data_IF_645163755344
#
_entry.id   IF_645163755344
#
_cell.length_a   1.000
_cell.length_b   1.000
_cell.length_c   1.000
_cell.angle_alpha   90.00
_cell.angle_beta   90.00
_cell.angle_gamma   90.00
#
_symmetry.space_group_name_H-M   'P 1'
#
loop_
_entity.id
_entity.type
_entity.pdbx_description
1 polymer ?
#
# COMPACT_ATOMS: atom_id res chain seq x y z
N UNK A 1 -16.50 1.20 29.68
CA UNK A 1 -15.13 1.13 29.96
C UNK A 1 -14.59 0.17 29.26
N UNK A 2 -14.54 -1.08 28.92
CA UNK A 2 -13.74 -2.00 27.70
C UNK A 2 -14.43 -1.88 26.86
N UNK A 3 -15.63 -1.91 26.25
CA UNK A 3 -16.78 -1.83 25.17
C UNK A 3 -16.93 -0.68 24.17
N UNK A 4 -16.76 0.20 25.29
CA UNK A 4 -16.49 1.92 24.96
C UNK A 4 -14.74 1.97 24.17
N UNK A 5 -13.83 1.50 24.89
CA UNK A 5 -12.79 1.57 24.28
C UNK A 5 -12.37 0.70 23.18
N UNK A 6 -12.96 -0.25 22.99
CA UNK A 6 -13.14 -1.43 21.85
C UNK A 6 -13.76 -0.85 20.72
N UNK A 7 -14.61 0.13 20.83
CA UNK A 7 -15.56 0.44 19.77
C UNK A 7 -15.06 1.98 19.47
N UNK A 8 -14.63 2.59 20.21
CA UNK A 8 -13.74 3.68 19.58
C UNK A 8 -12.55 3.14 18.80
N UNK A 9 -11.73 2.01 19.89
CA UNK A 9 -10.58 2.00 18.86
C UNK A 9 -11.11 1.07 17.37
N UNK A 10 -11.64 0.64 17.40
CA UNK A 10 -12.99 0.04 15.73
C UNK A 10 -13.30 0.74 15.33
N UNK A 11 -13.83 2.17 15.20
CA UNK A 11 -14.38 3.41 15.01
C UNK A 11 -13.04 4.39 14.48
N UNK A 12 -11.97 4.19 15.21
CA UNK A 12 -10.67 4.62 14.48
C UNK A 12 -9.58 4.14 13.48
N UNK A 13 -9.54 2.76 14.08
CA UNK A 13 -9.46 1.59 12.74
C UNK A 13 -10.01 1.68 11.42
N UNK A 14 -11.02 2.02 11.77
CA UNK A 14 -12.00 1.96 10.64
C UNK A 14 -12.33 3.19 9.85
N UNK A 15 -11.51 4.34 10.13
CA UNK A 15 -11.08 5.61 9.86
C UNK A 15 -10.02 5.72 9.09
N UNK A 16 -8.84 4.53 9.68
CA UNK A 16 -7.77 4.74 9.50
C UNK A 16 -7.29 3.96 8.28
N UNK A 17 -7.13 4.70 7.09
CA UNK A 17 -6.46 4.44 5.78
C UNK A 17 -5.75 3.04 5.82
N UNK A 18 -4.77 3.34 7.02
CA UNK A 18 -4.16 1.67 7.99
C UNK A 18 -4.69 0.80 7.54
N UNK A 19 -5.90 0.42 8.60
CA UNK A 19 -6.89 -0.69 8.51
C UNK A 19 -6.70 -1.48 7.33
N UNK A 20 -8.02 -0.50 6.09
CA UNK A 20 -8.03 -0.89 4.78
C UNK A 20 -6.32 -1.47 4.24
N UNK A 21 -5.72 -1.22 3.84
CA UNK A 21 -4.53 -1.67 3.39
C UNK A 21 -3.78 -2.45 3.93
N UNK A 22 -4.08 -2.51 5.68
CA UNK A 22 -3.28 -3.98 6.10
C UNK A 22 -4.03 -5.04 5.61
N UNK A 23 -5.47 -4.97 5.39
CA UNK A 23 -6.17 -6.04 5.32
C UNK A 23 -6.07 -6.70 3.66
N UNK A 24 -5.47 -5.44 2.71
CA UNK A 24 -5.30 -5.75 1.35
C UNK A 24 -4.09 -6.21 1.36
N UNK A 25 -2.81 -6.24 2.13
CA UNK A 25 -1.59 -6.61 2.13
C UNK A 25 -2.08 -8.10 2.52
N UNK A 26 -2.58 -8.20 3.79
CA UNK A 26 -2.52 -9.89 4.10
C UNK A 26 -3.63 -10.77 2.57
N UNK A 27 -4.60 -10.24 2.06
CA UNK A 27 -5.10 -10.93 1.38
C UNK A 27 -3.97 -11.45 0.41
N UNK A 28 -3.09 -9.92 -0.16
CA UNK A 28 -2.69 -10.45 -1.59
C UNK A 28 -1.15 -11.64 -0.90
N UNK A 29 -0.76 -11.51 0.17
CA UNK A 29 0.13 -12.34 0.37
C UNK A 29 -0.87 -13.94 0.76
N UNK A 30 -1.61 -13.81 1.38
CA UNK A 30 -3.10 -15.05 1.52
C UNK A 30 -2.96 -15.94 -0.29
N UNK A 31 -3.09 -14.94 -1.18
CA UNK A 31 -3.37 -15.60 -2.34
C UNK A 31 -2.21 -15.95 -3.01
N UNK A 32 -0.68 -15.44 -2.86
CA UNK A 32 0.05 -15.66 -3.46
C UNK A 32 0.74 -17.11 -2.66
N UNK A 33 0.34 -17.19 -1.14
CA UNK A 33 0.83 -18.82 -0.83
C UNK A 33 -0.42 -19.82 -0.79
N UNK A 34 -1.44 -19.20 -1.50
CA UNK A 34 -2.35 -20.16 -2.14
C UNK A 34 -1.69 -20.55 -3.61
N UNK A 35 -1.18 -19.53 -4.22
CA UNK A 35 -0.64 -20.05 -5.97
C UNK A 35 0.22 -20.65 -5.78
N UNK A 36 1.47 -20.67 -4.51
CA UNK A 36 2.88 -20.96 -4.45
C UNK A 36 1.79 -22.51 -4.46
N UNK A 37 0.98 -22.59 -3.32
CA UNK A 37 0.96 -23.88 -3.22
C UNK A 37 0.86 -25.30 -4.65
N UNK A 38 -0.21 -24.64 -5.25
CA UNK A 38 -0.74 -25.23 -6.33
C UNK A 38 0.69 -25.50 -7.68
N UNK A 39 1.47 -24.33 -7.60
CA UNK A 39 2.61 -24.54 -8.24
C UNK A 39 3.83 -25.18 -8.58
N UNK A 40 3.72 -25.23 -9.98
CA UNK A 40 5.08 -26.79 -10.21
C UNK A 40 5.02 -26.20 -11.81
N UNK A 41 6.18 -25.92 -11.94
CA UNK A 41 7.31 -25.46 -12.50
C UNK A 41 7.88 -26.57 -14.20
N UNK A 42 6.80 -26.55 -15.30
CA UNK A 42 6.71 -27.16 -16.08
C UNK A 42 8.44 -28.02 -16.03
N UNK A 43 9.57 -27.43 -15.77
CA UNK A 43 10.60 -27.96 -16.42
C UNK A 43 10.96 -28.32 -18.00
N UNK A 44 10.70 -27.56 -18.48
CA UNK A 44 11.03 -27.42 -19.87
C UNK A 44 11.30 -25.81 -20.99
N UNK A 45 12.88 -25.67 -21.27
CA UNK A 45 13.05 -24.70 -21.37
C UNK A 45 11.92 -23.24 -21.63
N UNK A 46 11.42 -23.87 -22.76
CA UNK A 46 10.66 -22.75 -23.20
C UNK A 46 9.31 -22.64 -22.65
N UNK A 47 8.45 -23.45 -22.06
CA UNK A 47 7.63 -23.70 -21.01
C UNK A 47 7.61 -22.80 -19.84
N UNK A 48 8.71 -22.95 -19.35
CA UNK A 48 9.10 -22.60 -18.01
C UNK A 48 8.94 -21.23 -17.80
N UNK A 49 9.78 -20.39 -19.71
CA UNK A 49 9.76 -18.83 -19.33
C UNK A 49 8.12 -18.62 -19.22
N UNK A 50 7.54 -19.30 -20.49
CA UNK A 50 6.15 -18.52 -20.93
C UNK A 50 5.48 -18.73 -19.29
N UNK A 51 5.08 -19.91 -18.93
CA UNK A 51 4.39 -19.75 -17.77
C UNK A 51 4.71 -19.30 -16.39
N UNK A 52 6.31 -18.52 -16.31
CA UNK A 52 6.44 -17.98 -15.03
C UNK A 52 5.99 -16.69 -15.81
N UNK A 53 5.83 -16.20 -16.54
CA UNK A 53 5.67 -14.45 -17.50
C UNK A 53 4.16 -14.37 -16.85
N UNK A 54 3.78 -15.74 -17.29
CA UNK A 54 1.66 -15.73 -16.90
C UNK A 54 1.33 -15.39 -15.32
N UNK A 55 2.22 -15.92 -14.42
CA UNK A 55 2.01 -15.85 -13.01
C UNK A 55 2.24 -14.62 -12.65
N UNK A 56 3.37 -13.96 -13.18
CA UNK A 56 4.09 -12.61 -13.02
C UNK A 56 2.83 -11.65 -13.70
N UNK A 57 2.21 -11.69 -14.78
CA UNK A 57 1.61 -10.83 -15.69
C UNK A 57 0.05 -10.51 -15.24
N UNK A 58 -0.52 -11.86 -15.22
CA UNK A 58 -1.92 -12.21 -15.14
C UNK A 58 -2.38 -11.28 -13.54
N UNK A 59 -2.05 -12.07 -12.67
CA UNK A 59 -2.67 -11.85 -11.60
C UNK A 59 -2.15 -10.16 -10.94
N UNK A 60 -1.28 -9.32 -11.42
CA UNK A 60 -0.71 -8.54 -11.62
C UNK A 60 -1.88 -7.04 -12.32
N UNK A 61 -1.86 -7.72 -13.41
CA UNK A 61 -3.01 -7.15 -14.36
C UNK A 61 -4.50 -7.44 -13.84
N UNK A 62 -4.97 -8.02 -13.49
CA UNK A 62 -6.16 -8.30 -12.46
C UNK A 62 -6.13 -7.45 -11.52
N UNK A 63 -5.92 -7.67 -10.34
CA UNK A 63 -5.69 -6.56 -9.05
C UNK A 63 -5.21 -5.42 -9.39
N UNK A 64 -4.62 -4.80 -10.92
CA UNK A 64 -4.81 -3.39 -10.79
C UNK A 64 -5.86 -2.93 -11.92
N UNK A 65 -6.18 -4.13 -12.35
CA UNK A 65 -7.96 -3.51 -13.27
C UNK A 65 -8.72 -3.50 -12.19
N UNK A 66 -8.90 -4.27 -11.01
CA UNK A 66 -9.98 -4.19 -9.90
C UNK A 66 -9.78 -2.86 -9.45
N UNK A 67 -8.67 -2.85 -8.84
CA UNK A 67 -8.44 -1.70 -8.09
C UNK A 67 -9.03 -0.30 -8.77
N UNK A 68 -8.58 -0.24 -9.99
CA UNK A 68 -9.20 0.87 -11.31
C UNK A 68 -10.67 0.63 -11.28
N UNK A 69 -10.99 -0.52 -11.42
CA UNK A 69 -12.77 -0.71 -11.33
C UNK A 69 -13.20 0.16 -10.31
N UNK A 70 -12.57 -0.17 -9.09
CA UNK A 70 -13.60 0.03 -7.75
C UNK A 70 -13.27 1.66 -7.38
N UNK A 71 -12.47 2.12 -8.03
CA UNK A 71 -11.62 4.04 -7.87
C UNK A 71 -12.48 4.43 -8.93
N UNK A 72 -12.47 4.12 -10.18
CA UNK A 72 -13.60 4.50 -11.30
C UNK A 72 -14.75 5.70 -10.76
N UNK A 73 -15.06 5.61 -10.00
CA UNK A 73 -16.07 6.32 -9.38
C UNK A 73 -15.64 7.83 -9.14
N UNK A 74 -14.39 7.85 -8.60
CA UNK A 74 -13.48 8.99 -8.25
C UNK A 74 -12.93 9.74 -8.94
N UNK A 75 -12.67 9.42 -10.33
CA UNK A 75 -11.71 9.36 -11.52
C UNK A 75 -12.45 11.11 -12.28
N UNK A 76 -13.17 11.99 -11.54
CA UNK A 76 -13.87 13.57 -11.67
C UNK A 76 -12.37 14.47 -12.14
N UNK A 77 -11.17 14.28 -11.46
CA UNK A 77 -10.07 14.72 -11.45
C UNK A 77 -8.79 13.93 -12.20
N UNK A 78 -8.49 13.84 -13.11
CA UNK A 78 -7.37 12.75 -13.20
C UNK A 78 -5.80 13.18 -13.01
N UNK A 79 -5.89 13.10 -11.26
CA UNK A 79 -4.02 13.32 -10.74
C UNK A 79 -3.31 11.95 -10.99
N UNK A 80 -2.35 12.42 -11.59
CA UNK A 80 -1.33 11.51 -11.79
C UNK A 80 -1.27 10.15 -10.22
N UNK A 81 -1.07 11.44 -9.42
CA UNK A 81 -1.17 10.11 -8.37
C UNK A 81 -2.60 9.20 -7.97
N UNK A 82 -3.15 9.81 -8.38
CA UNK A 82 -4.37 7.87 -8.98
C UNK A 82 -4.34 7.37 -9.50
N UNK A 83 -3.80 7.51 -10.85
CA UNK A 83 -3.37 6.31 -11.47
C UNK A 83 -1.72 6.11 -10.69
N UNK A 84 -1.02 6.08 -10.13
CA UNK A 84 -0.30 5.63 -9.54
C UNK A 84 -0.76 4.51 -8.05
N UNK A 85 -1.72 5.37 -7.66
CA UNK A 85 -2.81 3.91 -6.44
C UNK A 85 -3.12 2.93 -6.92
N UNK A 86 -3.22 2.93 -8.70
CA UNK A 86 -3.82 2.14 -9.15
C UNK A 86 -3.33 0.97 -9.93
N UNK A 87 -1.63 0.98 -9.28
CA UNK A 87 -0.66 0.04 -9.74
C UNK A 87 0.18 -0.11 -8.68
N UNK A 88 -0.25 0.02 -7.62
CA UNK A 88 0.15 -0.54 -5.93
C UNK A 88 0.03 -2.27 -5.84
N UNK A 89 -1.26 -2.40 -6.02
CA UNK A 89 -1.18 -3.79 -6.23
C UNK A 89 -0.47 -5.21 -7.30
N UNK A 90 -0.37 -4.44 -8.56
CA UNK A 90 0.22 -5.18 -9.39
C UNK A 90 2.08 -5.24 -8.63
N UNK A 91 2.41 -3.99 -8.26
CA UNK A 91 3.82 -3.78 -7.81
C UNK A 91 4.07 -4.54 -6.74
N UNK A 92 3.10 -4.75 -5.45
CA UNK A 92 2.94 -5.64 -4.42
C UNK A 92 2.79 -6.64 -4.64
N UNK A 93 2.29 -7.71 -5.75
CA UNK A 93 2.04 -8.59 -6.46
C UNK A 93 3.09 -9.52 -6.80
N UNK A 94 4.20 -8.37 -7.66
CA UNK A 94 5.14 -9.04 -8.15
C UNK A 94 6.49 -8.83 -7.33
N UNK A 95 6.13 -8.05 -6.34
CA UNK A 95 7.38 -8.02 -4.97
C UNK A 95 6.96 -9.31 -4.27
N UNK A 96 5.86 -9.70 -3.91
CA UNK A 96 5.41 -11.14 -3.18
C UNK A 96 6.48 -12.41 -4.06
N UNK A 97 6.20 -12.50 -5.60
CA UNK A 97 6.84 -13.48 -6.23
C UNK A 97 7.72 -12.92 -6.23
N UNK A 98 9.01 -11.99 -6.78
CA UNK A 98 10.39 -11.84 -6.40
C UNK A 98 10.90 -12.37 -4.70
N UNK A 99 10.26 -12.37 -3.73
CA UNK A 99 10.25 -12.58 -2.32
C UNK A 99 10.61 -14.30 -2.34
N UNK A 100 9.31 -14.87 -2.73
CA UNK A 100 9.07 -16.38 -2.77
C UNK A 100 10.58 -16.67 -4.31
N UNK A 101 10.25 -16.46 -5.02
CA UNK A 101 11.67 -16.51 -5.78
C UNK A 101 11.50 -17.76 -6.45
N UNK A 102 10.86 -18.44 -6.95
CA UNK A 102 10.37 -19.82 -7.43
C UNK A 102 10.00 -19.97 -8.63
N UNK A 103 9.15 -18.80 -8.86
CA UNK A 103 8.82 -18.48 -10.48
C UNK A 103 10.21 -17.66 -11.24
N UNK A 104 10.83 -17.19 -10.63
CA UNK A 104 12.38 -16.25 -11.30
C UNK A 104 13.25 -17.54 -11.32
N UNK A 105 13.51 -18.33 -10.18
CA UNK A 105 14.09 -20.02 -10.81
C UNK A 105 13.75 -20.50 -11.49
N UNK A 106 11.73 -20.96 -11.80
CA UNK A 106 11.84 -21.81 -12.56
C UNK A 106 12.40 -20.86 -14.30
N UNK A 107 11.81 -19.49 -14.41
CA UNK A 107 12.33 -18.60 -15.50
C UNK A 107 13.17 -18.69 -16.02
N UNK A 108 14.50 -19.22 -15.42
CA UNK A 108 15.68 -18.75 -15.55
C UNK A 108 16.31 -20.39 -15.64
N UNK A 109 15.07 -21.42 -15.10
CA UNK A 109 15.86 -22.92 -15.32
C UNK A 109 16.18 -23.22 -17.03
N UNK A 110 16.87 -23.60 -17.65
CA UNK A 110 16.78 -24.00 -18.99
C UNK A 110 16.81 -25.57 -19.38
N UNK A 111 17.31 -26.61 -18.10
CA UNK A 111 17.07 -27.58 -18.64
C UNK A 111 15.87 -28.54 -18.86
N UNK A 112 15.87 -29.96 -19.33
CA UNK A 112 14.85 -30.42 -19.06
C UNK A 112 14.41 -31.45 -17.67
N UNK A 113 13.50 -31.82 -16.80
CA UNK A 113 13.61 -32.05 -15.55
C UNK A 113 12.33 -32.42 -15.41
N UNK A 114 11.99 -33.23 -14.26
CA UNK A 114 10.83 -33.59 -13.53
C UNK A 114 10.60 -32.34 -12.30
N UNK A 115 9.32 -31.96 -12.10
CA UNK A 115 9.49 -31.41 -10.95
C UNK A 115 9.26 -32.26 -9.56
N UNK A 116 10.29 -31.89 -8.82
CA UNK A 116 10.37 -32.58 -7.36
C UNK A 116 10.56 -32.05 -6.19
N UNK A 117 9.77 -32.26 -5.05
CA UNK A 117 9.17 -31.39 -4.02
C UNK A 117 10.83 -31.94 -2.80
N UNK A 118 11.27 -30.73 -2.41
CA UNK A 118 11.82 -31.08 -1.45
C UNK A 118 11.95 -31.24 0.44
N UNK A 119 12.26 -31.56 1.21
CA UNK A 119 11.75 -32.13 2.59
C UNK A 119 12.54 -30.51 2.91
N UNK A 120 13.09 -30.15 2.79
CA UNK A 120 14.19 -29.02 3.84
C UNK A 120 13.66 -27.89 4.20
N UNK A 121 12.81 -27.75 3.83
CA UNK A 121 11.46 -26.63 3.90
C UNK A 121 10.49 -27.16 2.77
N UNK A 122 9.17 -27.60 3.91
CA UNK A 122 7.60 -27.74 3.39
C UNK A 122 7.24 -26.51 2.44
N UNK A 123 6.99 -27.31 1.04
CA UNK A 123 6.34 -26.77 -0.25
C UNK A 123 7.41 -26.39 -1.26
N UNK A 124 8.39 -26.19 -1.12
CA UNK A 124 9.73 -26.14 -2.37
C UNK A 124 9.63 -26.71 -3.28
N UNK A 125 9.66 -26.61 -4.28
CA UNK A 125 9.68 -27.53 -5.65
C UNK A 125 10.96 -27.33 -6.71
N UNK A 126 11.75 -28.03 -7.07
CA UNK A 126 12.50 -27.88 -7.95
C UNK A 126 12.37 -28.57 -9.09
N UNK A 127 13.14 -28.49 -10.78
CA UNK A 127 13.25 -28.74 -11.37
C UNK A 127 14.48 -29.76 -11.36
N UNK A 128 14.63 -31.08 -11.44
CA UNK A 128 15.18 -32.59 -11.16
C UNK A 128 15.65 -33.06 -12.78
N UNK A 129 16.98 -32.84 -13.24
CA UNK A 129 17.30 -33.04 -14.43
C UNK A 129 16.89 -35.08 -14.63
N UNK A 130 16.24 -35.10 -15.79
CA UNK A 130 16.13 -36.89 -16.00
C UNK A 130 17.44 -37.52 -16.57
N UNK A 131 18.53 -36.89 -17.06
CA UNK A 131 19.32 -37.13 -17.33
C UNK A 131 20.34 -37.74 -16.45
N UNK A 132 21.21 -38.81 -16.15
CA UNK A 132 22.20 -38.83 -14.84
C UNK A 132 23.51 -37.84 -15.37
N UNK A 133 23.15 -36.72 -15.13
CA UNK A 133 24.09 -35.66 -14.74
C UNK A 133 24.82 -35.50 -13.62
N UNK A 134 26.12 -35.79 -13.69
CA UNK A 134 26.86 -36.53 -12.95
C UNK A 134 27.03 -35.01 -12.36
N UNK A 135 26.18 -33.76 -12.30
CA UNK A 135 26.07 -32.82 -12.21
C UNK A 135 24.84 -32.02 -10.84
N UNK A 136 23.92 -33.39 -10.73
CA UNK A 136 22.38 -32.92 -10.11
C UNK A 136 22.82 -31.86 -8.61
N UNK A 137 24.16 -32.16 -7.95
CA UNK A 137 23.83 -31.17 -7.26
C UNK A 137 24.11 -29.73 -7.31
N UNK A 138 24.93 -29.75 -8.85
CA UNK A 138 25.42 -27.89 -8.98
C UNK A 138 24.35 -27.78 -10.03
N UNK A 139 23.46 -28.49 -10.36
CA UNK A 139 22.22 -27.91 -11.26
C UNK A 139 20.60 -27.28 -9.74
N UNK A 140 21.34 -28.66 -8.67
CA UNK A 140 20.32 -27.86 -7.50
C UNK A 140 20.68 -26.47 -7.07
N UNK A 141 22.30 -25.83 -7.21
CA UNK A 141 22.58 -25.24 -6.37
C UNK A 141 22.21 -23.99 -6.99
N UNK A 142 22.53 -23.82 -8.97
CA UNK A 142 21.96 -22.75 -9.57
C UNK A 142 20.03 -22.95 -9.34
N UNK A 143 19.93 -23.46 -9.23
CA UNK A 143 18.21 -23.31 -8.73
C UNK A 143 18.21 -22.56 -7.80
N UNK A 144 18.96 -22.77 -6.69
CA UNK A 144 18.64 -22.15 -5.45
C UNK A 144 19.40 -20.71 -5.35
N UNK A 145 20.71 -20.60 -6.33
CA UNK A 145 21.16 -19.25 -6.72
C UNK A 145 19.98 -18.43 -6.98
N UNK A 146 19.45 -19.07 -7.87
CA UNK A 146 18.42 -18.05 -9.07
C UNK A 146 17.52 -17.75 -7.86
N UNK A 147 16.73 -18.24 -7.03
CA UNK A 147 15.84 -18.09 -5.86
C UNK A 147 16.38 -17.32 -5.01
N UNK A 148 17.70 -17.49 -4.50
CA UNK A 148 18.28 -16.66 -3.91
C UNK A 148 18.79 -14.92 -4.32
N UNK A 149 19.02 -14.95 -5.71
CA UNK A 149 19.15 -13.97 -6.86
C UNK A 149 17.88 -13.06 -6.71
N UNK A 150 16.50 -13.28 -6.95
CA UNK A 150 15.33 -13.01 -6.86
C UNK A 150 14.96 -12.82 -5.62
N UNK A 151 15.72 -13.42 -4.62
CA UNK A 151 15.09 -12.17 -2.99
C UNK A 151 16.05 -11.10 -2.93
N UNK A 152 17.15 -11.52 -3.38
CA UNK A 152 18.08 -10.20 -3.30
C UNK A 152 17.40 -9.32 -3.91
N UNK A 153 17.12 -9.20 -5.32
CA UNK A 153 15.99 -7.83 -6.01
C UNK A 153 15.44 -7.60 -5.43
N UNK A 154 14.28 -8.42 -5.04
CA UNK A 154 13.16 -7.80 -4.37
C UNK A 154 13.67 -7.00 -2.98
N UNK A 155 14.47 -7.94 -2.26
CA UNK A 155 14.53 -6.52 -0.73
C UNK A 155 15.48 -5.63 -1.45
N UNK A 156 16.14 -5.56 -2.37
CA UNK A 156 16.80 -4.09 -2.97
C UNK A 156 15.81 -3.13 -3.27
N UNK A 157 14.90 -3.78 -4.49
CA UNK A 157 13.63 -2.65 -4.78
C UNK A 157 13.13 -2.50 -3.46
N UNK A 158 12.41 -2.87 -2.64
CA UNK A 158 12.03 -2.52 -1.34
C UNK A 158 12.68 -1.62 -0.45
N UNK A 159 14.02 -1.78 0.00
CA UNK A 159 14.90 -1.03 0.14
C UNK A 159 14.75 0.72 -0.27
N UNK A 160 14.77 0.49 -1.46
CA UNK A 160 14.61 1.78 -2.66
C UNK A 160 13.40 2.48 -2.91
N UNK A 161 12.63 1.51 -2.27
CA UNK A 161 11.32 2.22 -2.48
C UNK A 161 11.21 3.02 -1.23
N UNK A 162 11.61 2.25 -0.02
CA UNK A 162 11.44 2.88 1.38
C UNK A 162 11.91 3.97 1.90
N UNK A 163 13.23 4.03 1.12
CA UNK A 163 14.17 5.28 0.95
C UNK A 163 13.43 6.43 0.30
N UNK A 164 13.13 6.18 -0.86
CA UNK A 164 12.52 7.06 -1.90
C UNK A 164 11.22 7.75 -0.61
N UNK A 165 10.19 6.36 -0.37
CA UNK A 165 9.10 7.28 0.35
C UNK A 165 9.34 8.19 1.73
N UNK A 166 10.81 7.78 2.51
CA UNK A 166 11.24 7.86 3.43
C UNK A 166 11.39 9.67 3.14
N UNK A 167 12.58 9.69 2.34
CA UNK A 167 12.83 11.54 2.06
C UNK A 167 11.59 12.11 1.78
N UNK A 168 10.46 11.74 0.05
CA UNK A 168 9.40 12.23 0.42
C UNK A 168 8.76 12.67 1.42
N UNK A 169 8.59 12.02 2.30
CA UNK A 169 7.90 11.99 3.48
C UNK A 169 8.35 13.21 4.34
N UNK A 170 10.02 13.39 4.26
CA UNK A 170 10.40 14.37 5.25
C UNK A 170 10.56 15.87 4.50
N UNK A 171 10.49 15.94 3.49
CA UNK A 171 10.43 16.82 2.47
C UNK A 171 9.04 17.60 2.88
N UNK A 172 8.03 16.52 2.63
CA UNK A 172 6.22 17.23 2.70
C UNK A 172 6.24 17.63 3.91
N UNK A 173 6.58 16.60 4.96
CA UNK A 173 6.77 17.48 6.33
C UNK A 173 7.53 19.10 6.94
N UNK A 174 8.65 18.96 5.86
CA UNK A 174 9.16 20.33 5.98
C UNK A 174 8.56 21.29 5.40
N UNK A 175 7.87 21.03 4.36
CA UNK A 175 7.48 22.04 3.50
C UNK A 175 6.11 22.84 4.12
N UNK A 176 5.02 21.63 4.54
CA UNK A 176 3.72 22.04 5.79
C UNK A 176 4.41 22.84 7.09
N UNK A 177 5.58 22.34 7.62
CA UNK A 177 5.91 23.34 8.57
C UNK A 177 6.71 24.80 8.27
N UNK A 178 7.23 24.81 7.42
CA UNK A 178 7.40 26.32 6.66
C UNK A 178 6.01 27.11 6.29
N UNK A 179 4.70 26.50 6.08
CA UNK A 179 3.81 27.51 5.41
C UNK A 179 2.74 28.03 6.52
N UNK A 180 3.15 27.85 7.97
CA UNK A 180 2.38 28.18 9.21
C UNK A 180 2.77 29.20 10.28
N UNK A 181 4.05 29.37 9.59
CA UNK A 181 4.71 30.94 10.20
C UNK A 181 4.18 32.12 9.92
N UNK A 182 2.98 32.83 10.11
CA UNK A 182 3.44 34.00 10.19
C UNK A 182 3.32 34.53 11.51
N UNK A 183 3.85 35.71 11.96
CA UNK A 183 4.19 36.08 13.09
C UNK A 183 3.20 36.56 14.21
N UNK A 184 2.90 36.23 15.29
CA UNK A 184 2.45 36.68 16.69
C UNK A 184 3.16 37.85 17.06
N UNK A 185 2.61 38.91 17.48
CA UNK A 185 2.90 39.92 18.75
C UNK A 185 3.87 40.94 18.14
N UNK A 186 4.08 41.76 17.42
CA UNK A 186 4.41 43.75 18.18
C UNK A 186 3.82 43.74 19.00
N UNK A 187 4.61 43.25 20.38
CA UNK A 187 4.60 44.00 21.80
C UNK A 187 4.62 44.96 21.66
N UNK A 188 3.50 45.78 21.73
CA UNK A 188 3.47 47.35 22.41
C UNK A 188 3.01 47.16 24.09
N UNK A 189 4.26 47.44 24.55
CA UNK A 189 3.89 48.46 26.37
C UNK A 189 2.90 48.25 26.88
N UNK A 190 2.77 47.95 28.16
CA UNK A 190 1.57 47.90 29.04
C UNK A 190 2.02 49.10 30.16
N UNK A 191 1.48 50.78 29.82
CA UNK A 191 1.46 51.00 31.10
C UNK A 191 0.21 51.20 31.89
N UNK A 192 0.53 51.47 33.49
CA UNK A 192 -0.33 51.04 34.76
C UNK A 192 -1.44 52.23 34.99
N UNK A 193 -1.90 52.01 36.13
CA UNK A 193 -3.73 52.44 36.32
C UNK A 193 -4.10 53.60 36.96
N UNK A 194 -4.96 53.89 36.58
CA UNK A 194 -5.87 54.20 37.73
C UNK A 194 -6.56 55.70 37.02
N UNK A 195 -7.29 56.45 36.88
CA UNK A 195 -8.23 57.44 37.06
C UNK A 195 -9.69 57.88 36.97
N UNK A 196 -10.53 58.19 37.70
CA UNK A 196 -11.57 58.50 38.03
C UNK A 196 -11.92 58.70 36.68
N UNK A 197 -13.75 58.78 36.23
CA UNK A 197 -14.90 59.02 36.79
C UNK A 197 -15.98 58.51 36.53
N UNK A 198 -17.39 58.66 37.46
CA UNK A 198 -18.63 57.88 37.20
C UNK A 198 -19.51 58.54 36.18
N UNK A 199 -21.29 58.43 36.08
CA UNK A 199 -21.69 58.67 34.52
C UNK A 199 -22.76 59.66 34.85
N UNK A 200 -23.82 59.11 33.85
CA UNK A 200 -24.46 58.85 32.67
C UNK A 200 -25.98 59.91 32.34
N UNK A 201 -26.48 59.55 31.35
CA UNK A 201 -27.77 58.78 31.38
C UNK A 201 -28.69 58.08 30.06
N UNK A 202 -29.44 56.97 30.20
CA UNK A 202 -30.67 56.94 29.63
C UNK A 202 -31.15 57.30 28.35
N UNK A 203 -31.48 56.17 27.51
CA UNK A 203 -32.42 56.24 26.74
C UNK A 203 -33.28 54.73 26.02
N UNK A 204 -34.39 54.56 26.58
CA UNK A 204 -35.06 53.25 26.54
C UNK A 204 -36.08 54.37 25.39
N UNK A 205 -36.94 53.16 24.72
CA UNK A 205 -37.96 53.10 23.72
C UNK A 205 -37.91 51.80 22.67
N UNK A 206 -38.69 50.91 22.46
CA UNK A 206 -40.39 50.57 22.88
C UNK A 206 -40.97 49.98 21.65
N UNK A 207 -41.01 48.47 21.40
CA UNK A 207 -42.10 48.64 19.89
C UNK A 207 -42.17 48.65 18.44
N UNK A 208 -42.72 48.34 17.85
CA UNK A 208 -43.45 47.22 17.95
C UNK A 208 -43.24 46.39 16.57
N UNK A 209 -43.75 44.96 16.52
CA UNK A 209 -45.35 44.50 16.20
C UNK A 209 -45.49 43.96 14.86
N UNK A 210 -45.85 42.53 15.04
CA UNK A 210 -46.53 41.60 14.10
C UNK A 210 -46.58 42.09 12.29
N UNK A 211 -46.50 40.57 11.75
CA UNK A 211 -47.57 39.85 10.64
C UNK A 211 -46.82 39.09 10.50
N UNK A 212 -48.34 38.27 10.63
CA UNK A 212 -48.38 36.78 10.21
C UNK A 212 -48.23 36.20 8.86
N UNK A 213 -48.32 34.40 8.43
CA UNK A 213 -49.04 34.52 7.36
C UNK A 213 -48.32 34.07 6.17
N UNK A 214 -48.05 32.99 5.12
CA UNK A 214 -48.49 32.19 5.28
C UNK A 214 -47.74 31.02 3.56
N UNK A 215 -48.43 30.12 3.70
CA UNK A 215 -48.41 29.34 2.61
C UNK A 215 -46.85 28.78 1.90
N UNK A 216 -46.70 27.76 1.76
CA UNK A 216 -47.00 26.36 0.61
C UNK A 216 -46.44 27.04 -0.71
N UNK A 217 -45.29 26.04 -1.39
CA UNK A 217 -45.41 24.79 -2.30
C UNK A 217 -43.94 24.78 -2.53
N UNK A 218 -43.82 23.57 -3.22
CA UNK A 218 -43.14 22.64 -3.73
C UNK A 218 -41.63 22.74 -3.25
#
# INVERSE_FOLDING_TARGET
MRKEWAARLKNQLKKSPFYSNAIFGFLMVGLEKLVEMDFACPCKPVMNLVFSIAYFLVPALFSSALMFYIHSPQCKTQSLLSTLTCIIPAGVWVMLLFFDGQYYACAKTSWVGLTVKTDISASTTWCQPLIDSNNITEKQMDFFGFRNTSQFVGLGFLLVISVALYIFGCIRCCHQTAGTKEPEAEQVEMEDPGQRSAPPPEGSALMEEERSASSEQL
#
